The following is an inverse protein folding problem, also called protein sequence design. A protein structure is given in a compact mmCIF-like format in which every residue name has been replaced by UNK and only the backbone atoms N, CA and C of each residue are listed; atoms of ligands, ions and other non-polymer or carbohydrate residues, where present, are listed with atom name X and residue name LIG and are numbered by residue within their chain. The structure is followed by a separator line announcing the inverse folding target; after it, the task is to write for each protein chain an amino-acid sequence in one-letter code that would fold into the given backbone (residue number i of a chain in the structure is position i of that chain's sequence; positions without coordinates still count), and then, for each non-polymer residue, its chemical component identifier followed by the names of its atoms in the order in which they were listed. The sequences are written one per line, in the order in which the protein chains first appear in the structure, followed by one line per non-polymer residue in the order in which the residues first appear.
data_IF_362342627253
#
_entry.id   IF_362342627253
#
_cell.length_a   1.000
_cell.length_b   1.000
_cell.length_c   1.000
_cell.angle_alpha   90.00
_cell.angle_beta   90.00
_cell.angle_gamma   90.00
#
_symmetry.space_group_name_H-M   'P 1'
#
loop_
_entity.id
_entity.type
_entity.pdbx_description
1 polymer ?
#
# COMPACT_ATOMS: atom_id res chain seq x y z
N UNK A 1 0.64 2.98 -1.40
CA UNK A 1 -0.52 3.51 -2.91
C UNK A 1 0.20 4.34 -2.89
N UNK A 2 0.45 4.68 -4.24
CA UNK A 2 0.83 6.63 -4.63
C UNK A 2 1.83 6.75 -4.09
N UNK A 3 2.62 6.43 -3.14
CA UNK A 3 4.19 7.23 -2.35
C UNK A 3 2.77 7.74 -0.60
N UNK A 4 1.71 7.15 -0.63
CA UNK A 4 1.07 7.55 0.66
C UNK A 4 0.67 6.05 1.73
N UNK A 5 0.00 6.16 2.60
CA UNK A 5 -0.86 5.28 2.92
C UNK A 5 -1.85 5.05 2.28
N UNK A 6 -2.65 3.94 1.66
CA UNK A 6 -3.62 3.76 1.12
C UNK A 6 -4.58 4.74 1.54
N UNK A 7 -5.49 5.82 1.05
CA UNK A 7 -6.21 6.35 1.32
C UNK A 7 -7.43 6.10 1.78
N UNK A 8 -8.09 4.47 1.52
CA UNK A 8 -8.94 3.61 1.80
C UNK A 8 -8.78 3.21 3.02
N UNK A 9 -7.93 3.16 3.84
CA UNK A 9 -7.10 2.45 5.04
C UNK A 9 -7.38 3.59 5.57
N UNK A 10 -7.34 4.70 5.63
CA UNK A 10 -7.16 5.78 6.60
C UNK A 10 -8.06 5.60 7.56
N UNK A 11 -9.24 5.99 7.07
CA UNK A 11 -10.44 5.58 8.64
C UNK A 11 -10.38 4.59 9.10
N UNK A 12 -9.93 3.29 8.70
CA UNK A 12 -9.80 2.26 9.53
C UNK A 12 -8.51 2.58 10.40
N UNK A 13 -7.29 2.80 9.85
CA UNK A 13 -6.14 3.15 10.56
C UNK A 13 -6.44 4.07 12.13
N UNK A 14 -6.80 5.27 11.38
CA UNK A 14 -7.28 6.72 12.79
C UNK A 14 -8.34 6.45 13.56
N UNK A 15 -9.48 5.25 13.06
CA UNK A 15 -10.48 5.52 14.11
C UNK A 15 -10.50 4.18 14.75
N UNK A 16 -10.45 3.10 13.95
CA UNK A 16 -10.54 1.87 14.58
C UNK A 16 -8.92 1.08 15.26
N UNK A 17 -8.07 1.89 15.32
CA UNK A 17 -6.75 1.20 16.03
C UNK A 17 -6.64 1.85 16.83
N UNK A 18 -6.57 1.33 18.23
CA UNK A 18 -6.00 1.64 19.39
C UNK A 18 -4.62 1.21 19.74
N UNK A 19 -3.54 2.18 20.14
CA UNK A 19 -2.36 1.89 20.31
C UNK A 19 -2.16 0.70 22.04
N UNK A 20 -2.74 1.71 22.73
CA UNK A 20 -2.75 1.08 24.00
C UNK A 20 -1.02 1.07 24.77
N UNK A 21 -0.49 1.73 24.34
CA UNK A 21 1.21 2.29 24.55
C UNK A 21 1.92 0.55 24.12
N UNK A 22 1.03 0.12 22.85
CA UNK A 22 1.90 -0.94 22.20
C UNK A 22 3.25 -0.49 21.43
N UNK A 23 4.01 -1.29 21.40
CA UNK A 23 5.35 -1.26 20.55
C UNK A 23 4.89 -1.49 19.11
N UNK A 24 5.34 -0.75 18.00
CA UNK A 24 4.80 -0.89 16.53
C UNK A 24 6.15 -1.08 15.63
N UNK A 25 5.73 -1.54 14.19
CA UNK A 25 7.09 -1.99 13.37
C UNK A 25 6.36 -1.09 12.65
N UNK A 26 5.94 0.10 11.88
CA UNK A 26 5.58 0.29 10.90
C UNK A 26 6.18 -0.35 9.63
N UNK A 27 5.57 -1.15 8.60
CA UNK A 27 6.06 -1.90 7.19
C UNK A 27 5.33 -1.04 6.12
N UNK A 28 6.33 -0.78 4.95
CA UNK A 28 5.35 -0.71 3.75
C UNK A 28 5.76 -1.38 2.94
N UNK A 29 5.11 -1.78 1.89
CA UNK A 29 5.13 -2.58 0.69
C UNK A 29 5.24 -2.20 -0.73
N UNK A 30 6.25 -1.62 -1.56
CA UNK A 30 6.05 -0.81 -2.77
C UNK A 30 6.75 -1.61 -3.99
N UNK A 31 6.45 -0.81 -5.38
CA UNK A 31 6.39 -1.72 -6.70
C UNK A 31 7.89 -1.30 -6.87
N UNK A 32 8.75 -0.86 -6.57
CA UNK A 32 10.30 -0.71 -6.97
C UNK A 32 10.23 0.66 -7.46
N UNK A 33 9.08 1.85 -7.58
CA UNK A 33 9.01 2.82 -7.67
C UNK A 33 9.47 3.89 -6.89
N UNK A 34 8.87 3.84 -5.94
CA UNK A 34 9.01 4.84 -4.37
C UNK A 34 8.01 4.58 -3.64
N UNK A 35 8.36 4.43 -2.55
CA UNK A 35 7.38 4.69 -1.40
C UNK A 35 7.28 6.07 -0.83
N UNK A 36 7.85 6.88 -1.12
CA UNK A 36 7.52 8.34 -0.77
C UNK A 36 7.40 9.12 0.62
N UNK A 37 6.15 9.22 0.75
CA UNK A 37 6.51 9.44 2.54
C UNK A 37 5.31 8.44 3.02
N UNK A 38 4.67 6.91 2.14
CA UNK A 38 4.31 6.32 2.89
C UNK A 38 4.55 5.99 4.02
N UNK A 39 6.11 5.43 4.59
CA UNK A 39 6.16 5.03 5.41
C UNK A 39 6.34 6.43 7.18
N UNK A 40 6.69 7.50 6.46
CA UNK A 40 6.35 8.97 7.45
C UNK A 40 4.47 8.32 7.90
N UNK A 41 4.18 8.55 7.22
CA UNK A 41 2.41 8.95 6.98
C UNK A 41 1.77 7.37 8.13
N UNK A 42 2.64 6.08 7.75
CA UNK A 42 1.98 5.34 8.46
C UNK A 42 2.85 4.99 10.25
N UNK A 43 4.04 5.57 10.33
CA UNK A 43 4.74 5.69 11.77
C UNK A 43 3.58 7.19 12.57
N UNK A 44 3.48 7.84 11.83
CA UNK A 44 2.64 9.37 12.28
C UNK A 44 1.48 8.75 12.32
N UNK A 45 0.80 8.16 12.28
CA UNK A 45 -0.13 7.24 12.45
C UNK A 45 -0.55 6.61 13.58
N UNK A 46 0.20 5.46 13.50
CA UNK A 46 0.65 4.96 14.53
C UNK A 46 1.01 5.61 15.98
N UNK A 47 1.50 6.36 16.08
CA UNK A 47 2.20 6.91 16.89
C UNK A 47 1.32 8.16 17.56
N UNK A 48 0.25 8.75 16.92
CA UNK A 48 -0.63 9.66 17.25
C UNK A 48 -1.84 8.02 17.60
N UNK A 49 -2.19 7.44 17.38
CA UNK A 49 -2.79 6.43 17.83
C UNK A 49 -2.26 5.81 19.50
N UNK A 50 -1.27 6.09 19.80
CA UNK A 50 -0.66 5.92 21.42
C UNK A 50 -0.13 4.55 21.24
N UNK A 51 0.57 4.51 20.03
CA UNK A 51 1.66 3.40 20.12
C UNK A 51 2.84 3.94 19.57
N UNK A 52 4.06 2.98 19.91
CA UNK A 52 5.28 3.23 20.07
C UNK A 52 6.15 2.85 19.21
N UNK A 53 6.30 3.65 17.95
CA UNK A 53 7.44 2.87 16.25
C UNK A 53 8.85 2.94 16.85
N UNK A 54 8.73 1.55 17.03
CA UNK A 54 10.90 1.41 17.82
C UNK A 54 11.12 1.00 16.51
N UNK A 55 10.58 0.81 15.12
CA UNK A 55 11.84 0.09 14.10
C UNK A 55 10.52 0.19 12.76
N UNK A 56 11.36 0.79 11.85
CA UNK A 56 10.39 0.66 10.23
C UNK A 56 11.21 0.25 9.20
N UNK A 57 10.08 -0.47 8.31
CA UNK A 57 10.73 -0.85 6.77
C UNK A 57 10.01 -0.83 5.76
N UNK A 58 10.65 0.04 4.39
CA UNK A 58 10.08 -0.24 3.55
C UNK A 58 10.63 -1.97 2.32
N UNK A 59 9.86 -2.44 1.84
CA UNK A 59 10.67 -3.68 0.98
C UNK A 59 9.52 -3.83 -0.28
N UNK A 60 10.55 -4.08 -1.45
CA UNK A 60 10.33 -4.17 -2.41
C UNK A 60 8.96 -5.69 -2.49
N UNK A 61 8.02 -5.13 -3.46
CA UNK A 61 7.24 -6.31 -4.31
C UNK A 61 6.96 -5.99 -5.47
N UNK A 62 6.34 -6.72 -6.47
CA UNK A 62 6.66 -6.71 -7.86
C UNK A 62 5.23 -5.07 -8.20
N UNK A 63 5.06 -4.60 -9.13
CA UNK A 63 4.48 -3.38 -9.42
C UNK A 63 3.07 -3.85 -9.97
N UNK A 64 2.24 -3.23 -9.84
CA UNK A 64 1.01 -3.73 -9.92
C UNK A 64 0.50 -3.52 -11.54
N UNK A 65 1.35 -2.67 -11.69
CA UNK A 65 0.94 -1.97 -13.19
C UNK A 65 2.07 -2.29 -14.60
N UNK A 66 3.53 -2.86 -13.92
CA UNK A 66 4.43 -2.50 -14.90
C UNK A 66 5.05 -3.90 -14.83
N UNK A 67 5.05 -4.98 -16.05
CA UNK A 67 5.74 -5.94 -16.03
C UNK A 67 7.66 -6.53 -15.91
N UNK A 68 7.81 -5.03 -15.47
CA UNK A 68 9.20 -4.54 -15.54
C UNK A 68 10.25 -4.18 -14.00
N UNK A 69 9.23 -3.30 -13.98
CA UNK A 69 9.90 -2.69 -12.49
C UNK A 69 9.14 -3.97 -11.26
N UNK A 70 10.05 -4.18 -10.68
CA UNK A 70 10.05 -4.98 -9.61
C UNK A 70 9.38 -6.42 -10.18
N UNK A 71 9.65 -7.13 -11.26
CA UNK A 71 9.54 -8.22 -11.84
C UNK A 71 10.36 -9.26 -11.00
N UNK A 72 9.62 -10.23 -10.64
CA UNK A 72 9.98 -11.55 -9.83
C UNK A 72 10.51 -10.97 -8.43
N UNK A 73 10.13 -10.01 -7.61
CA UNK A 73 10.33 -9.73 -6.46
C UNK A 73 8.84 -9.65 -5.50
N UNK A 74 9.18 -10.05 -3.96
CA UNK A 74 10.52 -10.54 -3.45
C UNK A 74 11.25 -11.53 -4.25
N UNK A 75 12.32 -11.61 -4.21
CA UNK A 75 13.60 -12.31 -4.37
C UNK A 75 14.25 -12.78 -2.92
N UNK A 76 15.10 -14.23 -3.39
CA UNK A 76 15.96 -14.46 -2.30
C UNK A 76 16.92 -13.54 -0.95
N UNK A 77 17.10 -12.47 -1.87
CA UNK A 77 18.01 -11.53 -1.28
C UNK A 77 17.21 -10.45 -0.35
N UNK A 78 15.87 -10.10 -0.96
CA UNK A 78 14.53 -9.63 -0.53
C UNK A 78 14.31 -10.40 0.67
N UNK A 79 14.17 -11.78 0.70
CA UNK A 79 13.69 -12.58 1.65
C UNK A 79 14.53 -12.54 2.97
N UNK A 80 16.10 -12.53 2.42
CA UNK A 80 17.30 -12.39 4.02
C UNK A 80 17.23 -10.84 4.18
N UNK A 81 16.92 -9.96 3.57
CA UNK A 81 17.22 -8.41 4.34
C UNK A 81 15.56 -8.63 4.84
N UNK A 82 14.39 -9.09 4.69
CA UNK A 82 13.31 -9.24 5.68
C UNK A 82 13.44 -10.14 6.97
N UNK A 83 14.32 -10.81 6.33
CA UNK A 83 14.35 -11.95 7.98
C UNK A 83 15.74 -11.43 9.17
N UNK A 84 16.90 -10.48 8.32
CA UNK A 84 17.61 -9.53 8.61
C UNK A 84 16.94 -9.02 9.86
N UNK A 85 16.24 -8.40 8.93
CA UNK A 85 15.44 -6.69 9.84
C UNK A 85 13.90 -7.12 11.10
N UNK A 86 13.61 -8.64 10.52
CA UNK A 86 12.85 -8.70 11.45
C UNK A 86 13.70 -9.39 13.17
N UNK A 87 14.81 -10.38 12.81
CA UNK A 87 15.71 -10.80 14.04
C UNK A 87 15.95 -9.68 15.04
N UNK A 88 17.00 -8.24 14.05
CA UNK A 88 17.55 -6.82 14.72
C UNK A 88 15.74 -6.12 15.32
N UNK A 89 14.55 -6.26 14.96
CA UNK A 89 13.43 -6.19 15.90
C UNK A 89 13.26 -6.62 16.76
N UNK A 90 13.03 -7.92 16.99
CA UNK A 90 13.27 -9.02 17.96
C UNK A 90 14.38 -8.55 19.12
N UNK A 91 15.35 -8.58 18.85
CA UNK A 91 16.75 -8.17 19.65
C UNK A 91 16.01 -6.63 19.83
N UNK A 92 15.51 -5.88 19.38
CA UNK A 92 15.73 -4.47 19.76
C UNK A 92 14.64 -4.49 20.61
N UNK A 93 12.99 -4.85 20.50
CA UNK A 93 12.30 -5.38 20.76
C UNK A 93 12.02 -5.77 23.06
N UNK A 94 13.17 -7.08 22.57
CA UNK A 94 13.74 -7.43 23.80
C UNK A 94 14.98 -6.85 24.61
N UNK A 95 15.31 -5.53 24.04
CA UNK A 95 16.34 -5.32 24.83
C UNK A 95 15.73 -3.59 25.19
N UNK A 96 14.13 -3.66 25.66
CA UNK A 96 13.98 -2.37 25.81
C UNK A 96 13.15 -2.75 27.41
N UNK A 97 13.95 -1.85 27.95
CA UNK A 97 13.17 -1.77 29.49
C UNK A 97 11.84 -1.17 29.60
N UNK A 98 11.79 0.32 28.76
CA UNK A 98 10.52 0.99 28.89
C UNK A 98 10.36 1.53 26.96
N UNK A 99 9.12 1.45 27.16
CA UNK A 99 8.79 1.84 25.20
C UNK A 99 9.17 3.65 25.81
N UNK A 100 10.16 3.33 24.32
CA UNK A 100 10.64 5.07 23.63
C UNK A 100 9.82 6.23 23.35
N UNK A 101 10.33 7.38 24.14
CA UNK A 101 9.33 8.40 23.47
C UNK A 101 9.10 8.96 22.92
N UNK A 102 10.70 9.12 21.73
CA UNK A 102 10.74 9.37 20.87
C UNK A 102 10.21 7.52 19.43
N UNK A 103 9.48 7.84 18.25
CA UNK A 103 8.92 7.33 17.62
C UNK A 103 10.64 7.37 16.53
N UNK A 104 10.89 5.84 15.75
CA UNK A 104 12.08 6.12 15.26
C UNK A 104 11.84 7.07 14.02
N UNK A 105 13.56 7.51 13.60
CA UNK A 105 13.44 8.16 12.57
C UNK A 105 13.04 7.49 11.10
N UNK A 106 12.57 8.02 10.26
CA UNK A 106 12.25 7.06 8.56
C UNK A 106 12.50 8.32 7.66
N UNK A 107 12.57 7.94 6.58
CA UNK A 107 12.67 8.39 5.40
C UNK A 107 11.31 8.98 4.86
N UNK A 108 10.83 10.89 4.67
CA UNK A 108 9.69 10.91 4.07
C UNK A 108 9.96 12.52 4.26
N UNK A 109 8.90 13.20 3.97
CA UNK A 109 8.91 14.74 4.45
C UNK A 109 7.13 14.99 5.03
N UNK A 110 7.93 15.96 5.99
CA UNK A 110 6.50 16.83 6.71
C UNK A 110 6.51 18.18 6.24
N UNK A 111 5.53 18.73 5.74
CA UNK A 111 4.36 18.41 5.58
C UNK A 111 4.16 17.00 4.41
N UNK A 112 3.67 16.04 4.62
CA UNK A 112 3.06 15.16 3.53
C UNK A 112 2.70 15.76 1.88
N UNK A 113 3.96 15.18 1.51
CA UNK A 113 3.72 15.37 -0.28
C UNK A 113 1.93 14.90 -0.36
N UNK A 114 1.79 15.64 -1.73
CA UNK A 114 0.24 14.99 -1.93
C UNK A 114 0.46 13.55 -2.71
N UNK A 115 -0.49 12.68 -2.91
CA UNK A 115 -0.54 11.08 -3.54
C UNK A 115 -0.07 11.81 -5.34
N UNK A 116 0.72 10.60 -5.61
CA UNK A 116 1.28 10.74 -6.60
C UNK A 116 0.00 10.61 -7.50
N UNK A 117 0.45 11.30 -8.73
CA UNK A 117 -0.54 11.54 -9.97
C UNK A 117 -0.04 10.76 -10.86
N UNK A 118 -0.75 9.80 -11.17
CA UNK A 118 0.62 9.02 -12.54
C UNK A 118 0.09 10.01 -13.89
N UNK A 119 1.03 9.73 -14.94
CA UNK A 119 1.06 10.78 -15.87
C UNK A 119 0.88 10.10 -17.43
N UNK A 120 0.48 10.29 -18.18
CA UNK A 120 0.78 9.51 -19.83
C UNK A 120 2.00 9.86 -20.31
N UNK A 121 2.28 9.40 -21.68
CA UNK A 121 3.31 9.38 -22.17
C UNK A 121 3.21 10.60 -22.72
N UNK A 122 2.75 11.97 -22.64
CA UNK A 122 2.61 13.08 -23.10
C UNK A 122 3.01 13.91 -21.69
N UNK A 123 2.61 13.50 -20.69
CA UNK A 123 3.21 14.03 -19.23
C UNK A 123 1.89 14.33 -18.98
N UNK A 124 0.74 14.28 -19.27
CA UNK A 124 -0.81 14.77 -18.73
C UNK A 124 -0.97 13.64 -17.78
N UNK A 125 -1.76 14.40 -16.66
CA UNK A 125 -2.40 13.50 -15.25
C UNK A 125 -3.10 12.94 -15.46
N UNK A 126 -3.30 11.48 -15.12
CA UNK A 126 -4.54 10.18 -15.37
C UNK A 126 -5.00 10.25 -13.81
N UNK A 127 -6.18 10.49 -14.14
CA UNK A 127 -7.44 9.87 -13.17
C UNK A 127 -7.78 8.30 -13.37
N UNK A 128 -7.10 7.67 -12.73
CA UNK A 128 -6.97 6.46 -12.71
C UNK A 128 -8.22 5.65 -12.32
N UNK A 129 -8.74 6.25 -11.34
CA UNK A 129 -10.06 6.62 -10.88
C UNK A 129 -11.13 6.26 -12.02
N UNK A 130 -10.68 6.94 -12.86
CA UNK A 130 -11.89 7.37 -14.05
C UNK A 130 -11.94 5.92 -15.09
N UNK A 131 -10.80 5.48 -15.11
CA UNK A 131 -10.84 3.93 -15.94
C UNK A 131 -11.58 3.05 -15.65
N UNK A 132 -11.99 2.63 -16.79
CA UNK A 132 -12.95 1.27 -16.43
C UNK A 132 -13.01 0.33 -17.14
N UNK A 133 -12.66 -0.75 -16.90
CA UNK A 133 -12.54 -1.75 -18.11
C UNK A 133 -13.71 -1.68 -19.45
N UNK A 134 -13.26 -2.14 -20.11
CA UNK A 134 -14.33 -2.15 -21.55
C UNK A 134 -14.49 -3.62 -21.93
N UNK A 135 -15.59 -4.03 -21.90
CA UNK A 135 -15.91 -5.27 -22.54
C UNK A 135 -16.25 -5.52 -24.12
N UNK A 136 -15.10 -5.98 -24.62
CA UNK A 136 -15.60 -6.36 -26.34
C UNK A 136 -16.51 -7.42 -26.86
N UNK A 137 -17.70 -6.62 -26.60
CA UNK A 137 -19.34 -7.93 -26.69
C UNK A 137 -18.95 -8.67 -28.32
N UNK A 138 -17.71 -8.11 -29.33
CA UNK A 138 -17.82 -9.35 -30.56
C UNK A 138 -17.02 -10.39 -29.90
N UNK A 139 -16.22 -10.50 -29.02
CA UNK A 139 -15.65 -11.60 -28.21
C UNK A 139 -15.70 -12.45 -27.11
N UNK A 140 -16.85 -11.97 -26.57
CA UNK A 140 -17.66 -12.19 -25.11
C UNK A 140 -18.70 -13.03 -25.26
N UNK A 141 -18.24 -13.80 -24.63
CA UNK A 141 -19.19 -15.50 -24.57
C UNK A 141 -20.17 -14.98 -23.54
N UNK A 142 -20.27 -14.39 -23.11
CA UNK A 142 -21.21 -14.35 -21.93
C UNK A 142 -21.23 -15.07 -20.41
N UNK A 143 -20.33 -15.81 -20.36
CA UNK A 143 -20.29 -16.37 -19.26
C UNK A 143 -19.82 -15.63 -18.08
N UNK A 144 -20.06 -14.54 -17.85
CA UNK A 144 -20.55 -13.95 -15.90
C UNK A 144 -19.16 -13.87 -15.78
N UNK A 145 -18.20 -14.58 -16.08
CA UNK A 145 -17.01 -14.56 -14.63
C UNK A 145 -16.05 -13.41 -14.78
N UNK A 146 -16.47 -12.17 -15.31
CA UNK A 146 -15.46 -11.03 -15.69
C UNK A 146 -16.85 -10.37 -13.92
N UNK A 147 -17.97 -11.15 -13.70
CA UNK A 147 -18.83 -10.24 -12.95
C UNK A 147 -18.61 -11.07 -11.53
N UNK A 148 -18.38 -12.35 -11.75
CA UNK A 148 -17.78 -13.46 -10.15
C UNK A 148 -16.34 -13.18 -9.87
N UNK A 149 -15.52 -12.73 -10.64
CA UNK A 149 -14.14 -12.29 -10.23
C UNK A 149 -13.98 -11.06 -10.37
N UNK A 150 -15.06 -9.95 -9.69
CA UNK A 150 -15.09 -8.59 -9.36
C UNK A 150 -14.43 -8.78 -8.07
N UNK A 151 -13.62 -8.19 -7.39
CA UNK A 151 -13.47 -7.80 -5.76
C UNK A 151 -14.67 -6.63 -5.85
N UNK A 152 -14.66 -5.95 -5.98
CA UNK A 152 -15.49 -4.37 -5.84
C UNK A 152 -17.00 -4.73 -6.25
N UNK A 153 -17.47 -6.20 -6.63
CA UNK A 153 -18.85 -5.90 -7.71
C UNK A 153 -19.48 -4.96 -8.73
N UNK A 154 -18.32 -4.78 -9.20
CA UNK A 154 -18.59 -3.42 -9.94
C UNK A 154 -19.08 -3.61 -11.47
N UNK A 155 -19.02 -4.94 -12.25
CA UNK A 155 -19.49 -5.39 -13.42
C UNK A 155 -20.92 -5.57 -12.90
N UNK A 156 -21.91 -5.61 -13.61
CA UNK A 156 -22.95 -5.89 -13.58
C UNK A 156 -22.97 -7.59 -14.13
N UNK A 157 -23.59 -8.58 -13.36
CA UNK A 157 -23.57 -9.91 -13.71
C UNK A 157 -25.04 -10.21 -15.30
N UNK A 158 -26.00 -9.25 -15.09
CA UNK A 158 -27.09 -8.97 -16.26
C UNK A 158 -26.35 -8.61 -17.22
N UNK A 159 -25.56 -7.56 -17.48
CA UNK A 159 -24.93 -6.75 -18.66
C UNK A 159 -22.96 -6.53 -17.95
N UNK A 160 -22.50 -7.50 -18.51
CA UNK A 160 -21.37 -7.45 -18.21
C UNK A 160 -20.25 -6.50 -19.19
N UNK A 161 -21.16 -5.95 -19.84
CA UNK A 161 -20.70 -4.22 -20.50
C UNK A 161 -20.69 -2.74 -19.66
N UNK A 162 -21.77 -3.29 -18.41
CA UNK A 162 -22.22 -2.14 -17.50
C UNK A 162 -21.09 -1.91 -16.54
N UNK A 163 -20.04 -1.29 -16.46
CA UNK A 163 -19.50 -1.36 -15.23
C UNK A 163 -19.54 -0.11 -14.12
N UNK A 164 -20.28 -0.32 -13.01
CA UNK A 164 -20.61 0.34 -12.01
C UNK A 164 -19.51 0.64 -11.02
N UNK A 165 -20.13 1.71 -9.74
CA UNK A 165 -19.24 2.00 -8.90
C UNK A 165 -17.79 2.01 -9.00
N UNK A 166 -16.79 1.63 -8.13
CA UNK A 166 -15.46 1.54 -8.53
C UNK A 166 -14.37 0.27 -8.94
N UNK A 167 -13.88 0.92 -9.25
CA UNK A 167 -12.73 -0.25 -10.25
C UNK A 167 -11.40 0.17 -9.47
N UNK A 168 -10.99 -0.85 -9.06
CA UNK A 168 -9.55 -0.79 -8.35
C UNK A 168 -8.42 -1.30 -9.33
#
# INVERSE_FOLDING_TARGET
YAGRVPNVLLPFLRERIVGGGALAVPVVLFGNRNYDDALIELRNILAADGMHPIAAGAFVGEHSFSRVLGADRPNAEDEALMDEFAARVAELAAGLDAAPVKSVAVRGQEPLRPYYTPRDRAGNPINILKVKPKTDLSRCGGCGLCADLCPMGSIDPADVSAVRGICI
#
